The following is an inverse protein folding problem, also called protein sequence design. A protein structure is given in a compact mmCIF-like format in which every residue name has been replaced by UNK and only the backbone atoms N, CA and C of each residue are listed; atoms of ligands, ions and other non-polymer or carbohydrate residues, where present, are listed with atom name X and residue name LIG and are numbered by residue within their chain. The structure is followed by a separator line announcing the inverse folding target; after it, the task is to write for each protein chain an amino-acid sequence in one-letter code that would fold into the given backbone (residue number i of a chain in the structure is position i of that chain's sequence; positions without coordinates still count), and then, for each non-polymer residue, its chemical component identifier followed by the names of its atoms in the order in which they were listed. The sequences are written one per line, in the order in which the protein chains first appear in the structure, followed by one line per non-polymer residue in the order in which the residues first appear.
data_IF_232316327605
#
_entry.id   IF_232316327605
#
_cell.length_a   1.000
_cell.length_b   1.000
_cell.length_c   1.000
_cell.angle_alpha   90.00
_cell.angle_beta   90.00
_cell.angle_gamma   90.00
#
_symmetry.space_group_name_H-M   'P 1'
#
loop_
_entity.id
_entity.type
_entity.pdbx_description
1 polymer ?
#
# COMPACT_ATOMS: atom_id res chain seq x y z
N UNK A 1 17.60 25.79 -4.59
CA UNK A 1 16.27 25.88 -4.15
C UNK A 1 15.34 25.03 -5.18
N UNK A 2 14.07 24.29 -4.68
CA UNK A 2 13.37 22.94 -4.97
C UNK A 2 11.87 24.32 -5.63
N UNK A 3 11.59 24.53 -6.60
CA UNK A 3 10.22 25.43 -6.97
C UNK A 3 8.95 24.06 -7.24
N UNK A 4 8.41 24.06 -6.78
CA UNK A 4 7.06 22.99 -6.95
C UNK A 4 6.34 23.75 -8.38
N UNK A 5 6.03 23.40 -9.38
CA UNK A 5 5.71 23.92 -10.70
C UNK A 5 4.72 22.97 -10.97
N UNK A 6 4.01 21.55 -10.39
CA UNK A 6 2.82 21.10 -10.16
C UNK A 6 3.02 19.87 -8.92
N UNK A 7 1.38 19.72 -8.62
CA UNK A 7 0.78 19.11 -7.46
C UNK A 7 0.62 19.98 -6.02
N UNK A 8 0.21 19.08 -5.84
CA UNK A 8 0.04 19.75 -3.92
C UNK A 8 1.21 19.34 -2.76
N UNK A 9 1.17 19.89 -1.89
CA UNK A 9 2.15 19.47 -0.46
C UNK A 9 1.86 18.59 0.14
N UNK A 10 2.42 17.58 0.39
CA UNK A 10 2.31 16.72 0.90
C UNK A 10 2.33 16.86 2.41
N UNK A 11 1.06 16.63 3.39
CA UNK A 11 0.95 16.72 4.55
C UNK A 11 -0.25 17.63 4.61
N UNK A 12 -0.86 18.43 3.81
CA UNK A 12 -1.96 19.40 4.12
C UNK A 12 -3.06 18.64 3.53
N UNK A 13 -4.10 18.75 4.50
CA UNK A 13 -5.34 17.74 4.33
C UNK A 13 -6.26 18.06 3.49
N UNK A 14 -6.02 19.03 2.60
CA UNK A 14 -6.50 19.83 1.61
C UNK A 14 -6.43 19.15 0.29
N UNK A 15 -5.04 19.23 0.56
CA UNK A 15 -4.06 18.44 -0.74
C UNK A 15 -4.52 17.28 -0.73
N UNK A 16 -4.80 16.23 0.67
CA UNK A 16 -4.83 14.59 0.52
C UNK A 16 -6.46 14.32 -0.31
N UNK A 17 -7.71 15.49 -0.01
CA UNK A 17 -8.46 15.30 -0.82
C UNK A 17 -8.88 15.80 -2.05
N UNK A 18 -7.87 16.24 -2.64
CA UNK A 18 -7.45 16.96 -3.74
C UNK A 18 -6.92 15.06 -4.64
N UNK A 19 -5.98 14.96 -4.10
CA UNK A 19 -5.36 13.57 -4.34
C UNK A 19 -6.24 12.61 -4.86
N UNK A 20 -7.73 12.35 -3.15
CA UNK A 20 -8.42 11.17 -3.60
C UNK A 20 -8.91 11.74 -4.84
N UNK A 21 -9.93 12.89 -5.02
CA UNK A 21 -10.68 13.19 -6.19
C UNK A 21 -9.89 13.01 -7.33
N UNK A 22 -8.63 13.16 -7.60
CA UNK A 22 -8.10 12.74 -8.68
C UNK A 22 -7.96 11.01 -9.09
N UNK A 23 -7.42 10.79 -8.35
CA UNK A 23 -7.12 9.50 -8.18
C UNK A 23 -8.83 8.76 -8.47
N UNK A 24 -9.60 8.86 -7.57
CA UNK A 24 -11.07 8.37 -7.93
C UNK A 24 -11.44 8.21 -9.50
N UNK A 25 -11.03 9.09 -10.50
CA UNK A 25 -11.43 9.82 -11.64
C UNK A 25 -10.40 8.25 -12.41
N UNK A 26 -9.01 8.71 -12.21
CA UNK A 26 -8.11 7.90 -12.69
C UNK A 26 -8.54 6.23 -12.65
N UNK A 27 -9.10 5.96 -11.53
CA UNK A 27 -9.23 4.18 -11.11
C UNK A 27 -10.37 3.69 -11.20
N UNK A 28 -11.20 4.65 -12.14
CA UNK A 28 -12.62 4.00 -12.18
C UNK A 28 -13.28 2.92 -13.48
N UNK A 29 -12.10 2.80 -14.19
CA UNK A 29 -11.59 1.60 -14.94
C UNK A 29 -11.86 0.16 -13.84
N UNK A 30 -10.69 0.40 -13.09
CA UNK A 30 -10.34 -1.02 -12.27
C UNK A 30 -11.43 -0.96 -11.50
N UNK A 31 -12.04 -0.26 -11.27
CA UNK A 31 -12.99 -0.20 -10.35
C UNK A 31 -14.13 -1.26 -10.94
N UNK A 32 -14.66 -0.49 -12.23
CA UNK A 32 -15.78 -1.41 -12.95
C UNK A 32 -14.98 -2.53 -13.33
N UNK A 33 -14.31 -2.99 -13.77
CA UNK A 33 -13.74 -3.99 -14.02
C UNK A 33 -13.53 -5.25 -12.85
N UNK A 34 -13.09 -4.69 -11.74
CA UNK A 34 -13.09 -5.73 -11.09
C UNK A 34 -15.00 -5.87 -10.06
N UNK A 35 -15.78 -4.75 -10.14
CA UNK A 35 -16.85 -4.87 -9.36
C UNK A 35 -17.40 -6.33 -10.77
N UNK A 36 -17.72 -5.74 -11.92
CA UNK A 36 -17.78 -6.98 -13.26
C UNK A 36 -17.38 -8.39 -12.94
N UNK A 37 -15.70 -8.76 -12.26
CA UNK A 37 -15.95 -10.37 -12.37
C UNK A 37 -15.66 -10.32 -10.39
N UNK A 38 -16.44 -9.86 -9.89
CA UNK A 38 -16.42 -9.98 -8.22
C UNK A 38 -15.45 -10.10 -7.48
N UNK A 39 -14.14 -9.24 -8.01
CA UNK A 39 -12.49 -9.53 -7.72
C UNK A 39 -12.76 -8.14 -6.54
N UNK A 40 -11.60 -8.14 -6.11
CA UNK A 40 -11.17 -7.00 -4.81
C UNK A 40 -10.28 -5.58 -5.43
N UNK A 41 -10.66 -4.58 -5.32
CA UNK A 41 -10.32 -3.47 -5.20
C UNK A 41 -10.27 -2.44 -4.26
N UNK A 42 -8.91 -2.17 -3.61
CA UNK A 42 -8.37 -1.14 -2.82
C UNK A 42 -7.59 -0.54 -2.70
N UNK A 43 -7.97 0.74 -2.04
CA UNK A 43 -6.90 1.61 -1.64
C UNK A 43 -6.64 2.15 -0.66
N UNK A 44 -5.48 3.11 -0.14
CA UNK A 44 -5.36 3.42 0.76
C UNK A 44 -3.81 4.47 0.36
N UNK A 45 -4.71 5.69 0.44
CA UNK A 45 -3.90 6.82 0.12
C UNK A 45 -3.08 6.81 -1.48
N UNK A 46 -1.81 6.35 -1.51
CA UNK A 46 -1.04 6.03 -2.45
C UNK A 46 -0.80 4.78 -3.22
N UNK A 47 -1.30 3.10 -2.28
CA UNK A 47 -1.00 2.48 -2.42
C UNK A 47 -2.29 1.76 -2.61
N UNK A 48 -2.40 0.75 -4.21
CA UNK A 48 -3.46 -0.05 -4.59
C UNK A 48 -3.13 -1.56 -4.66
N UNK A 49 -4.26 -2.13 -4.07
CA UNK A 49 -4.05 -3.64 -4.04
C UNK A 49 -5.55 -4.00 -4.83
N UNK A 50 -4.76 -5.65 -5.88
CA UNK A 50 -6.30 -5.65 -6.51
C UNK A 50 -5.99 -7.32 -6.90
N UNK A 51 -6.83 -8.14 -7.15
CA UNK A 51 -6.62 -9.38 -7.45
C UNK A 51 -7.17 -8.87 -8.91
N UNK A 52 -6.54 -10.59 -9.37
CA UNK A 52 -6.91 -10.68 -11.24
C UNK A 52 -6.95 -12.39 -11.36
N UNK A 53 -8.13 -12.65 -12.29
CA UNK A 53 -8.00 -14.23 -12.30
C UNK A 53 -7.31 -14.16 -13.95
N UNK A 54 -6.65 -12.97 -14.76
CA UNK A 54 -6.03 -12.64 -15.61
C UNK A 54 -4.56 -12.91 -15.78
N UNK A 55 -4.61 -13.43 -16.87
CA UNK A 55 -2.97 -14.11 -17.64
C UNK A 55 -1.64 -12.65 -16.87
N UNK A 56 -0.92 -13.36 -16.48
CA UNK A 56 0.33 -12.30 -16.50
C UNK A 56 0.50 -11.21 -17.54
N UNK A 57 0.70 -11.77 -18.48
CA UNK A 57 0.87 -10.96 -19.98
C UNK A 57 -0.40 -9.95 -20.03
N UNK A 58 -1.68 -10.25 -20.22
CA UNK A 58 -2.42 -9.38 -20.11
C UNK A 58 -2.74 -8.34 -18.87
N UNK A 59 -2.53 -9.10 -17.65
CA UNK A 59 -2.65 -7.40 -16.98
C UNK A 59 -1.33 -6.46 -16.76
N UNK A 60 -0.03 -6.98 -17.29
CA UNK A 60 0.99 -6.37 -17.81
C UNK A 60 0.84 -5.12 -18.82
N UNK A 61 -0.48 -5.45 -19.79
CA UNK A 61 -0.97 -4.47 -20.74
C UNK A 61 -1.86 -3.93 -20.24
N UNK A 62 -2.71 -3.86 -19.29
CA UNK A 62 -3.71 -3.16 -18.88
C UNK A 62 -3.17 -2.14 -17.98
N UNK A 63 -1.85 -2.83 -16.98
CA UNK A 63 -0.81 -1.87 -16.20
C UNK A 63 0.00 -0.68 -16.87
N UNK A 64 -0.16 -1.18 -18.23
CA UNK A 64 0.58 -0.23 -19.40
C UNK A 64 0.12 1.08 -19.73
N UNK A 65 -1.45 0.27 -19.91
CA UNK A 65 -2.62 1.01 -20.55
C UNK A 65 -2.19 2.24 -19.51
N UNK A 66 -3.20 1.73 -17.99
CA UNK A 66 -3.04 2.67 -16.88
C UNK A 66 -2.29 3.69 -16.81
N UNK A 67 -0.76 3.26 -17.28
CA UNK A 67 0.39 4.27 -16.93
C UNK A 67 0.15 5.55 -17.76
N UNK A 68 0.13 5.12 -18.85
CA UNK A 68 0.00 5.56 -20.49
C UNK A 68 -1.48 7.01 -20.49
N UNK A 69 -2.34 6.75 -19.45
CA UNK A 69 -3.83 7.16 -19.52
C UNK A 69 -3.27 8.28 -18.42
N UNK A 70 -2.09 8.83 -17.73
CA UNK A 70 -1.87 10.00 -17.18
C UNK A 70 -0.59 10.33 -16.98
N UNK A 71 -0.38 11.17 -17.77
CA UNK A 71 1.68 11.80 -17.46
C UNK A 71 2.00 12.05 -16.67
N UNK A 72 0.90 12.46 -15.36
CA UNK A 72 0.99 12.96 -13.91
C UNK A 72 1.30 11.84 -12.59
N UNK A 73 0.50 10.03 -13.37
CA UNK A 73 0.93 8.90 -12.45
C UNK A 73 1.43 8.75 -13.06
N UNK A 74 3.15 7.93 -11.95
CA UNK A 74 3.90 6.95 -12.62
C UNK A 74 3.32 5.49 -11.14
N UNK A 75 2.91 4.72 -12.16
CA UNK A 75 2.49 3.08 -11.67
C UNK A 75 4.04 2.50 -11.52
N UNK A 76 3.87 1.86 -9.95
CA UNK A 76 5.26 0.84 -10.04
C UNK A 76 4.50 -0.55 -9.10
N UNK A 77 4.66 -1.91 -10.09
CA UNK A 77 3.38 -2.73 -9.22
C UNK A 77 4.24 -3.67 -9.39
N UNK A 78 3.87 -4.53 -8.72
CA UNK A 78 4.57 -6.06 -8.03
C UNK A 78 3.31 -7.15 -8.59
N UNK A 79 3.83 -8.54 -9.27
CA UNK A 79 2.48 -9.11 -9.50
C UNK A 79 3.11 -10.68 -9.12
N UNK A 80 2.32 -11.19 -7.53
CA UNK A 80 2.65 -11.93 -6.89
C UNK A 80 1.61 -12.95 -6.45
N UNK A 81 1.68 -14.02 -6.35
CA UNK A 81 0.84 -14.75 -5.68
C UNK A 81 0.44 -14.70 -3.79
N UNK A 82 1.89 -14.05 -3.34
CA UNK A 82 2.14 -13.54 -2.42
C UNK A 82 2.63 -12.08 -2.02
N UNK A 83 2.01 -11.28 -1.99
CA UNK A 83 2.04 -9.64 -1.29
C UNK A 83 1.98 -9.32 -0.68
N UNK A 84 2.80 -8.21 -0.01
CA UNK A 84 2.70 -7.32 1.14
C UNK A 84 1.72 -5.75 0.77
N UNK A 85 0.95 -5.67 1.45
CA UNK A 85 -0.12 -4.30 1.62
C UNK A 85 -0.13 -4.00 2.88
N UNK A 86 0.02 -3.05 3.41
CA UNK A 86 0.42 -1.99 4.58
C UNK A 86 0.95 -2.99 5.04
N UNK A 87 0.35 -2.97 6.15
CA UNK A 87 0.82 -4.39 7.84
C UNK A 87 0.70 -5.97 7.49
N UNK A 88 -0.38 -5.90 6.34
CA UNK A 88 -0.60 -7.77 5.89
C UNK A 88 0.36 -8.13 4.55
N UNK A 89 -0.07 -9.18 4.98
CA UNK A 89 0.63 -10.41 3.67
C UNK A 89 -0.56 -10.90 3.49
N UNK A 90 -0.91 -11.16 2.16
CA UNK A 90 -1.85 -11.60 1.53
C UNK A 90 -1.91 -12.63 0.65
N UNK A 91 -1.92 -13.52 0.76
CA UNK A 91 -1.24 -15.10 -0.39
C UNK A 91 -2.60 -15.40 -0.91
N UNK A 92 -2.18 -15.90 -1.86
CA UNK A 92 -3.40 -16.40 -2.80
C UNK A 92 -3.23 -18.06 -2.90
N UNK A 93 -4.10 -18.73 -1.77
CA UNK A 93 -3.92 -20.12 -1.55
C UNK A 93 -5.48 -21.00 -2.16
N UNK A 94 -5.12 -21.61 -3.32
CA UNK A 94 -5.92 -22.50 -4.00
C UNK A 94 -7.26 -21.65 -4.02
N UNK A 95 -7.39 -19.99 -4.69
CA UNK A 95 -8.64 -19.34 -4.79
C UNK A 95 -9.01 -18.84 -3.54
N UNK A 96 -8.14 -19.20 -2.68
CA UNK A 96 -8.68 -18.38 -1.13
C UNK A 96 -7.14 -17.36 -0.56
N UNK A 97 -7.88 -16.53 -0.68
CA UNK A 97 -7.08 -15.48 0.18
C UNK A 97 -6.69 -15.78 1.59
N UNK A 98 -5.27 -15.75 2.15
CA UNK A 98 -5.00 -15.47 3.23
C UNK A 98 -4.17 -14.87 4.06
N UNK A 99 -4.07 -14.06 5.26
CA UNK A 99 -3.99 -12.55 5.42
C UNK A 99 -3.21 -13.22 6.75
N UNK A 100 -1.81 -13.25 6.46
CA UNK A 100 -1.36 -12.96 8.12
C UNK A 100 -0.15 -11.45 8.22
N UNK A 101 0.01 -11.06 9.63
CA UNK A 101 0.56 -10.00 10.22
C UNK A 101 1.82 -9.84 8.99
N UNK A 102 2.04 -8.66 8.56
CA UNK A 102 3.59 -8.57 8.21
C UNK A 102 4.04 -7.80 9.05
N UNK A 103 5.29 -7.99 9.09
CA UNK A 103 6.61 -7.48 9.71
C UNK A 103 7.62 -6.62 8.60
N UNK A 104 8.06 -5.48 8.37
CA UNK A 104 8.74 -5.24 7.78
C UNK A 104 10.23 -5.57 8.47
N UNK A 105 11.48 -6.08 7.67
CA UNK A 105 12.58 -6.78 7.80
C UNK A 105 13.30 -5.56 9.09
N UNK A 106 13.10 -3.91 8.83
CA UNK A 106 13.72 -3.15 9.26
C UNK A 106 12.82 -2.68 10.24
N UNK A 107 11.49 -3.04 11.20
CA UNK A 107 10.59 -3.39 12.43
C UNK A 107 11.39 -4.07 13.25
N UNK A 108 12.65 -3.85 13.88
CA UNK A 108 12.89 -4.13 14.93
C UNK A 108 11.68 -3.71 16.18
N UNK A 109 11.59 -4.97 17.44
CA UNK A 109 10.88 -4.99 18.17
C UNK A 109 11.66 -3.45 19.04
N UNK A 110 11.09 -2.41 19.15
CA UNK A 110 11.41 -1.47 20.18
C UNK A 110 11.17 -1.59 21.38
N UNK A 111 11.79 -2.83 21.95
CA UNK A 111 11.84 -3.20 23.43
C UNK A 111 13.28 -2.31 23.87
N UNK A 112 12.58 -0.63 24.88
CA UNK A 112 14.24 0.04 25.40
C UNK A 112 14.55 -1.78 26.38
N UNK A 113 15.88 -1.32 25.75
CA UNK A 113 16.90 -2.09 26.46
C UNK A 113 16.94 -1.85 28.44
N UNK A 114 16.91 -2.14 28.94
CA UNK A 114 17.09 -2.18 30.43
C UNK A 114 18.33 -1.02 30.44
N UNK A 115 19.18 -1.64 30.05
CA UNK A 115 20.90 -0.90 29.89
C UNK A 115 20.76 0.40 29.39
N UNK A 116 19.45 1.01 28.82
CA UNK A 116 19.86 2.38 28.27
C UNK A 116 19.49 2.89 29.61
N UNK A 117 20.00 4.21 28.97
CA UNK A 117 20.04 5.51 29.89
C UNK A 117 18.99 6.48 29.93
N UNK A 118 17.78 6.05 30.54
CA UNK A 118 16.69 6.30 30.55
C UNK A 118 16.01 6.34 32.43
N UNK A 119 15.21 7.22 32.66
CA UNK A 119 14.36 7.16 34.20
C UNK A 119 13.95 5.75 34.69
N UNK A 120 14.27 5.34 35.93
CA UNK A 120 13.94 3.76 36.45
C UNK A 120 12.76 3.95 36.32
N UNK A 121 11.86 5.19 36.57
CA UNK A 121 10.33 4.69 36.30
C UNK A 121 9.81 4.11 35.08
N UNK A 122 10.72 4.54 33.81
CA UNK A 122 10.13 4.14 32.08
C UNK A 122 10.41 2.01 32.59
N UNK A 123 11.43 2.15 33.10
CA UNK A 123 11.27 0.05 32.84
C UNK A 123 10.65 -0.60 33.88
N UNK A 124 9.79 0.16 34.47
CA UNK A 124 8.70 -0.48 35.17
C UNK A 124 7.28 -1.07 34.43
N UNK A 125 7.24 -0.23 33.72
CA UNK A 125 5.88 -0.82 32.51
C UNK A 125 6.34 -1.30 31.47
N UNK A 126 7.71 -2.04 31.00
CA UNK A 126 8.06 -2.48 29.95
C UNK A 126 8.18 -4.38 29.84
N UNK A 127 7.35 -5.08 29.51
CA UNK A 127 6.87 -6.16 29.45
C UNK A 127 8.32 -6.64 29.29
N UNK A 128 8.72 -7.70 30.12
CA UNK A 128 9.84 -8.35 29.94
C UNK A 128 9.81 -9.60 29.23
N UNK A 129 10.18 -9.36 27.78
CA UNK A 129 10.66 -10.33 26.57
C UNK A 129 11.68 -11.16 26.99
N UNK A 130 11.50 -12.19 28.04
CA UNK A 130 12.26 -13.61 27.93
C UNK A 130 12.79 -14.30 26.39
#
# INVERSE_FOLDING_TARGET
YYKQTRGGAIGLAFTQVLANIYMYEWEQDFIKHQEKHKGIYGRYIDVIFMNTNKTTNEIKEELQLAAEKDINIKIHYEIHTTVNFLETTITNDHDQLKTSLYHKPTAEPYILPYTSDHPRHIYHNIPYAA
#
